data_IF_055177476735
#
_entry.id   IF_055177476735
#
_cell.length_a   1.000
_cell.length_b   1.000
_cell.length_c   1.000
_cell.angle_alpha   90.00
_cell.angle_beta   90.00
_cell.angle_gamma   90.00
#
_symmetry.space_group_name_H-M   'P 1'
#
loop_
_entity.id
_entity.type
_entity.pdbx_description
1 polymer ?
#
# COMPACT_ATOMS: atom_id res chain seq x y z
N UNK A 1 80.36 23.61 74.98
CA UNK A 1 80.62 24.19 73.64
C UNK A 1 79.92 22.92 73.04
N UNK A 2 78.60 23.31 71.98
CA UNK A 2 78.18 21.91 71.26
C UNK A 2 77.84 20.47 71.25
N UNK A 3 76.57 20.14 71.46
CA UNK A 3 75.57 20.31 70.79
C UNK A 3 75.41 19.39 69.25
N UNK A 4 74.82 18.56 69.27
CA UNK A 4 73.94 17.50 68.32
C UNK A 4 75.01 16.27 68.02
N UNK A 5 74.25 15.33 68.10
CA UNK A 5 73.84 14.48 66.96
C UNK A 5 73.19 13.37 66.91
N UNK A 6 71.62 13.18 67.15
CA UNK A 6 70.81 12.24 67.91
C UNK A 6 69.59 12.63 67.40
N UNK A 7 69.53 12.73 65.79
CA UNK A 7 68.54 12.85 65.11
C UNK A 7 68.45 12.24 63.65
N UNK A 8 68.18 11.66 62.59
CA UNK A 8 68.39 11.57 61.46
C UNK A 8 67.95 9.68 60.94
N UNK A 9 68.26 8.52 61.42
CA UNK A 9 67.62 7.70 61.13
C UNK A 9 66.26 6.99 61.07
N UNK A 10 65.39 7.68 61.54
CA UNK A 10 64.07 7.85 61.40
C UNK A 10 63.28 8.35 60.13
N UNK A 11 63.78 9.75 59.90
CA UNK A 11 63.07 10.51 58.71
C UNK A 11 63.33 9.50 57.66
N UNK A 12 64.80 8.97 56.91
CA UNK A 12 65.06 8.70 55.53
C UNK A 12 63.97 7.11 56.15
N UNK A 13 63.74 6.53 56.93
CA UNK A 13 62.95 5.17 56.00
C UNK A 13 61.41 5.61 56.34
N UNK A 14 61.06 6.82 57.12
CA UNK A 14 59.60 7.11 56.50
C UNK A 14 59.33 8.00 55.38
N UNK A 15 60.56 8.77 54.87
CA UNK A 15 60.56 9.71 54.17
C UNK A 15 60.14 8.17 52.41
N UNK A 16 61.46 7.13 52.65
CA UNK A 16 61.29 6.09 51.72
C UNK A 16 59.90 5.24 51.85
N UNK A 17 59.19 5.11 53.09
CA UNK A 17 57.89 4.63 52.97
C UNK A 17 56.77 5.61 52.09
N UNK A 18 56.81 6.25 52.42
CA UNK A 18 56.25 7.61 51.74
C UNK A 18 56.19 7.57 50.04
N UNK A 19 57.15 7.73 50.34
CA UNK A 19 58.25 7.62 48.47
C UNK A 19 57.83 6.28 47.91
N UNK A 20 58.19 5.31 48.45
CA UNK A 20 57.53 3.71 47.88
C UNK A 20 55.79 4.21 47.39
N UNK A 21 55.06 4.69 48.50
CA UNK A 21 53.53 4.39 48.10
C UNK A 21 53.02 5.33 47.19
N UNK A 22 53.90 6.64 47.16
CA UNK A 22 53.63 7.60 46.16
C UNK A 22 53.56 6.68 44.76
N UNK A 23 54.71 6.08 44.66
CA UNK A 23 55.33 4.97 43.40
C UNK A 23 53.79 3.98 43.15
N UNK A 24 53.48 3.64 44.09
CA UNK A 24 52.35 2.70 43.83
C UNK A 24 51.21 3.15 43.36
N UNK A 25 50.72 4.25 44.35
CA UNK A 25 49.90 5.20 43.91
C UNK A 25 49.72 5.73 42.32
N UNK A 26 50.94 6.25 41.98
CA UNK A 26 51.25 6.44 40.52
C UNK A 26 51.11 5.52 39.89
N UNK A 27 51.20 4.31 40.32
CA UNK A 27 51.20 2.84 39.22
C UNK A 27 49.88 2.49 39.46
N UNK A 28 48.91 2.59 40.32
CA UNK A 28 47.41 2.37 40.25
C UNK A 28 46.82 3.56 39.20
N UNK A 29 47.10 4.66 39.43
CA UNK A 29 46.23 5.79 38.60
C UNK A 29 46.91 5.61 37.38
N UNK A 30 48.14 5.00 37.15
CA UNK A 30 48.46 4.67 35.43
C UNK A 30 47.79 3.42 34.76
N UNK A 31 47.62 2.35 35.44
CA UNK A 31 46.38 1.03 35.49
C UNK A 31 45.17 1.79 35.38
N UNK A 32 44.80 2.82 36.18
CA UNK A 32 43.14 3.09 36.03
C UNK A 32 42.95 3.33 34.98
N UNK A 33 43.84 4.99 34.43
CA UNK A 33 43.83 5.51 32.96
C UNK A 33 43.96 5.12 31.89
N UNK A 34 44.62 3.95 31.89
CA UNK A 34 44.63 2.77 30.87
C UNK A 34 43.65 1.79 30.70
N UNK A 35 42.86 1.34 32.01
CA UNK A 35 41.46 0.93 31.86
C UNK A 35 39.90 1.66 31.61
N UNK A 36 40.30 3.10 32.02
CA UNK A 36 39.16 3.89 31.62
C UNK A 36 39.43 3.93 29.99
N UNK A 37 40.33 4.28 29.27
CA UNK A 37 40.67 4.45 27.85
C UNK A 37 39.97 3.14 27.05
N UNK A 38 40.70 2.26 27.57
CA UNK A 38 40.16 0.84 27.15
C UNK A 38 38.57 0.55 27.06
N UNK A 39 38.32 1.09 27.95
CA UNK A 39 36.28 1.14 28.36
C UNK A 39 36.03 2.15 27.76
N UNK A 40 36.15 3.06 27.19
CA UNK A 40 35.52 4.09 26.84
C UNK A 40 35.73 3.91 24.91
N UNK A 41 36.85 3.50 24.66
CA UNK A 41 37.04 2.97 22.84
C UNK A 41 35.91 1.40 22.89
N UNK A 42 35.44 0.56 23.97
CA UNK A 42 34.80 -0.29 23.61
C UNK A 42 33.35 -0.21 24.22
N UNK A 43 33.22 1.04 24.60
CA UNK A 43 31.95 2.10 24.68
C UNK A 43 31.42 2.77 23.44
N UNK A 44 32.60 3.68 22.96
CA UNK A 44 32.27 4.05 21.50
C UNK A 44 31.45 3.46 20.42
N UNK A 45 32.41 1.99 20.11
CA UNK A 45 32.18 0.99 19.52
C UNK A 45 31.11 0.39 19.78
N UNK A 46 30.63 -0.09 20.72
CA UNK A 46 29.25 -0.54 21.46
C UNK A 46 27.83 0.45 21.42
N UNK A 47 28.63 1.91 20.95
CA UNK A 47 27.27 2.91 20.45
C UNK A 47 27.39 2.71 19.44
N UNK A 48 28.57 3.18 18.30
CA UNK A 48 28.86 2.99 16.95
C UNK A 48 27.21 2.06 16.58
N UNK A 49 27.71 0.59 16.89
CA UNK A 49 26.59 -0.59 16.52
C UNK A 49 25.78 -0.38 16.78
N UNK A 50 25.46 0.14 17.84
CA UNK A 50 23.83 0.25 18.53
C UNK A 50 23.14 1.43 17.55
N UNK A 51 23.82 2.26 16.72
CA UNK A 51 23.53 3.21 15.96
C UNK A 51 22.91 3.12 14.51
N UNK A 52 24.03 1.73 14.05
CA UNK A 52 24.09 1.24 12.79
C UNK A 52 23.01 0.01 12.67
N UNK A 53 22.60 -0.42 13.86
CA UNK A 53 21.34 -1.84 13.89
C UNK A 53 20.37 -0.86 14.17
N UNK A 54 19.83 -0.04 14.72
CA UNK A 54 18.64 1.28 15.08
C UNK A 54 18.73 1.72 13.33
N UNK A 55 19.53 1.86 12.78
CA UNK A 55 19.32 2.36 11.17
C UNK A 55 18.59 1.45 10.49
N UNK A 56 19.16 0.05 11.05
CA UNK A 56 19.07 -1.28 9.76
C UNK A 56 17.56 -1.39 10.11
N UNK A 57 17.17 -1.73 11.90
CA UNK A 57 15.98 -1.80 12.23
C UNK A 57 14.70 -0.76 11.49
N UNK A 58 15.16 0.40 11.41
CA UNK A 58 14.34 1.21 10.71
C UNK A 58 13.81 1.13 9.24
N UNK A 59 15.21 0.58 8.56
CA UNK A 59 14.88 0.31 7.26
C UNK A 59 14.49 -0.94 6.89
N UNK A 60 14.61 -1.78 7.71
CA UNK A 60 13.56 -3.15 7.52
C UNK A 60 12.25 -2.86 7.78
N UNK A 61 12.03 -1.92 8.54
CA UNK A 61 10.32 -1.52 9.15
C UNK A 61 9.88 -0.79 8.27
N UNK A 62 10.78 -0.13 7.36
CA UNK A 62 10.13 0.86 6.68
C UNK A 62 10.19 0.11 5.02
N UNK A 63 10.59 -0.77 5.14
CA UNK A 63 10.57 -1.78 4.02
C UNK A 63 9.76 -2.88 3.81
N UNK A 64 8.98 -3.45 5.86
CA UNK A 64 7.98 -4.22 5.50
C UNK A 64 6.92 -3.63 5.76
N UNK A 65 6.72 -1.87 6.37
CA UNK A 65 5.75 -1.23 5.85
C UNK A 65 5.13 -0.75 4.35
N UNK A 66 6.55 -0.71 3.46
CA UNK A 66 6.29 -1.20 2.49
C UNK A 66 5.73 -2.14 1.60
N UNK A 67 6.15 -3.19 1.85
CA UNK A 67 5.22 -4.31 1.31
C UNK A 67 3.96 -4.71 2.22
N UNK A 68 3.92 -4.08 3.67
CA UNK A 68 2.58 -4.84 3.92
C UNK A 68 1.59 -3.95 3.41
N UNK A 69 1.95 -2.35 3.56
CA UNK A 69 0.84 -1.63 2.30
C UNK A 69 0.82 -1.78 0.94
N UNK A 70 1.33 -2.60 -0.01
CA UNK A 70 1.28 -3.07 -0.97
C UNK A 70 0.56 -4.40 -0.91
N UNK A 71 0.68 -5.19 0.24
CA UNK A 71 -0.29 -6.64 0.71
C UNK A 71 -1.63 -5.84 0.78
N UNK A 72 -1.93 -5.13 1.21
CA UNK A 72 -3.09 -4.88 1.42
C UNK A 72 -4.01 -3.72 0.53
N UNK A 73 -3.52 -3.38 -0.28
CA UNK A 73 -3.99 -3.05 -1.84
C UNK A 73 -4.14 -4.73 -1.90
N UNK A 74 -3.78 -5.59 -2.46
CA UNK A 74 -3.80 -6.84 -3.04
C UNK A 74 -5.54 -7.94 -2.62
N UNK A 75 -6.85 -7.32 -2.57
CA UNK A 75 -7.44 -8.06 -2.29
C UNK A 75 -7.15 -9.23 -3.91
N UNK A 76 -7.14 -8.62 -4.35
CA UNK A 76 -7.36 -8.66 -6.09
C UNK A 76 -5.93 -9.20 -6.83
N UNK A 77 -4.76 -9.10 -6.20
CA UNK A 77 -3.68 -9.84 -7.11
C UNK A 77 -2.93 -11.28 -5.98
N UNK A 78 -3.20 -12.14 -7.24
CA UNK A 78 -2.56 -13.30 -6.83
C UNK A 78 -0.97 -13.20 -6.42
N UNK A 79 -0.54 -13.62 -5.39
CA UNK A 79 0.92 -13.27 -4.88
C UNK A 79 2.07 -14.32 -6.07
N UNK A 80 1.24 -15.48 -6.49
CA UNK A 80 1.96 -16.82 -7.16
C UNK A 80 1.90 -16.20 -8.87
N UNK A 81 1.35 -15.37 -9.21
CA UNK A 81 1.54 -15.06 -10.71
C UNK A 81 2.34 -13.68 -10.72
N UNK A 82 2.70 -13.10 -9.45
CA UNK A 82 3.25 -11.89 -9.75
C UNK A 82 5.46 -12.50 -9.64
N UNK A 83 5.02 -13.76 -8.70
CA UNK A 83 6.63 -14.26 -8.85
C UNK A 83 6.78 -15.29 -10.00
N UNK A 84 5.58 -15.31 -10.73
CA UNK A 84 5.82 -16.24 -11.92
C UNK A 84 6.37 -15.29 -13.20
N UNK A 85 5.81 -14.01 -12.99
CA UNK A 85 6.07 -13.23 -13.95
C UNK A 85 7.98 -12.51 -13.73
N UNK A 86 7.60 -12.02 -12.43
CA UNK A 86 9.44 -11.78 -12.11
C UNK A 86 10.58 -12.80 -12.33
N UNK A 87 10.32 -14.79 -12.42
CA UNK A 87 10.84 -15.38 -12.94
C UNK A 87 11.05 -15.20 -14.35
N UNK A 88 9.87 -15.36 -14.93
CA UNK A 88 9.97 -14.83 -16.28
C UNK A 88 11.05 -13.85 -16.88
N UNK A 89 10.68 -12.50 -16.92
CA UNK A 89 11.48 -11.78 -16.84
C UNK A 89 13.24 -11.67 -16.25
N UNK A 90 13.44 -12.48 -14.78
CA UNK A 90 14.85 -12.97 -14.94
C UNK A 90 15.01 -13.80 -15.70
N UNK A 91 14.39 -14.89 -16.36
CA UNK A 91 14.95 -15.79 -17.41
C UNK A 91 15.25 -15.12 -18.98
N UNK A 92 14.17 -14.20 -19.04
CA UNK A 92 14.58 -12.98 -20.46
C UNK A 92 15.48 -12.33 -19.75
N UNK A 93 15.87 -11.39 -18.97
CA UNK A 93 17.06 -10.75 -19.30
C UNK A 93 18.43 -11.51 -18.85
N UNK A 94 18.46 -12.74 -18.33
CA UNK A 94 19.78 -14.12 -18.43
C UNK A 94 19.69 -14.03 -19.88
N UNK A 95 18.74 -14.32 -20.52
CA UNK A 95 18.98 -14.34 -22.35
C UNK A 95 19.41 -13.53 -22.78
N UNK A 96 18.89 -12.32 -22.44
CA UNK A 96 19.49 -11.15 -23.36
C UNK A 96 20.73 -11.03 -23.18
N UNK A 97 21.35 -11.34 -21.75
CA UNK A 97 22.50 -11.19 -21.13
C UNK A 97 23.65 -11.95 -21.88
N UNK A 98 23.24 -13.17 -22.29
CA UNK A 98 24.37 -14.26 -22.82
C UNK A 98 23.91 -13.99 -24.28
N UNK A 99 22.90 -13.48 -24.84
CA UNK A 99 22.83 -12.91 -26.56
C UNK A 99 23.98 -11.76 -26.92
N UNK A 100 23.98 -10.77 -25.65
CA UNK A 100 25.19 -9.76 -25.85
C UNK A 100 26.21 -10.25 -25.91
N UNK A 101 26.74 -11.35 -24.77
CA UNK A 101 27.85 -12.02 -25.29
C UNK A 101 27.95 -12.62 -26.21
N UNK A 102 27.18 -13.43 -26.76
CA UNK A 102 27.24 -13.89 -28.42
C UNK A 102 27.62 -12.94 -29.12
N UNK A 103 26.88 -11.32 -29.40
CA UNK A 103 27.19 -10.69 -29.92
C UNK A 103 28.54 -9.88 -29.96
N UNK A 104 28.78 -9.64 -29.01
CA UNK A 104 30.12 -9.39 -28.79
C UNK A 104 31.17 -10.40 -28.83
N UNK A 105 31.11 -11.26 -28.51
CA UNK A 105 32.21 -12.76 -29.74
C UNK A 105 32.07 -12.43 -31.12
N UNK A 106 31.19 -12.19 -31.20
CA UNK A 106 30.66 -12.41 -32.94
C UNK A 106 31.45 -11.30 -33.82
N UNK A 107 30.95 -9.88 -32.89
CA UNK A 107 32.16 -8.61 -33.42
C UNK A 107 33.64 -8.42 -33.38
N UNK A 108 33.90 -8.99 -32.34
CA UNK A 108 35.37 -9.40 -32.06
C UNK A 108 35.43 -10.41 -33.61
N UNK A 109 35.07 -11.26 -33.58
CA UNK A 109 35.56 -12.32 -34.77
C UNK A 109 35.35 -12.07 -36.35
N UNK A 110 34.63 -10.77 -36.05
CA UNK A 110 33.71 -10.31 -37.46
C UNK A 110 35.16 -9.19 -37.65
N UNK A 111 35.62 -8.73 -36.29
CA UNK A 111 37.01 -7.58 -36.30
C UNK A 111 38.24 -8.46 -37.10
N UNK A 112 38.27 -9.46 -36.14
CA UNK A 112 39.87 -10.68 -36.54
C UNK A 112 39.76 -10.60 -38.31
N UNK A 113 38.47 -11.59 -38.76
CA UNK A 113 38.51 -11.74 -40.14
C UNK A 113 38.52 -10.82 -41.25
N UNK A 114 38.16 -9.67 -40.33
CA UNK A 114 38.44 -8.05 -41.80
C UNK A 114 39.87 -7.76 -41.41
N UNK A 115 40.64 -8.00 -40.05
CA UNK A 115 41.65 -7.90 -40.12
C UNK A 115 42.47 -8.87 -41.37
N UNK A 116 42.53 -10.46 -41.12
CA UNK A 116 43.14 -11.06 -41.90
C UNK A 116 43.22 -11.29 -43.57
N UNK A 117 41.91 -10.79 -43.52
CA UNK A 117 41.12 -9.86 -45.21
C UNK A 117 41.96 -9.25 -46.19
N UNK A 118 42.48 -7.99 -45.43
CA UNK A 118 43.24 -7.47 -45.84
C UNK A 118 44.84 -7.46 -46.32
N UNK A 119 45.06 -9.09 -46.38
CA UNK A 119 46.51 -9.11 -47.05
C UNK A 119 45.92 -10.28 -48.23
N UNK A 120 45.26 -10.74 -48.63
CA UNK A 120 44.97 -11.63 -49.67
C UNK A 120 43.50 -10.80 -50.63
N UNK A 121 43.86 -10.98 -52.43
CA UNK A 121 43.81 -10.56 -53.18
C UNK A 121 42.15 -11.08 -53.52
N UNK A 122 42.18 -12.30 -53.61
CA UNK A 122 41.15 -12.98 -53.91
C UNK A 122 39.69 -12.89 -52.53
N UNK A 123 40.12 -12.67 -50.82
CA UNK A 123 39.69 -12.49 -50.15
C UNK A 123 38.84 -10.87 -49.96
N UNK A 124 39.69 -9.93 -50.69
CA UNK A 124 38.89 -8.50 -51.11
C UNK A 124 38.26 -8.74 -52.12
N UNK A 125 38.15 -9.33 -53.04
CA UNK A 125 36.91 -9.58 -53.96
C UNK A 125 36.26 -10.52 -53.34
N UNK A 126 36.01 -11.58 -52.49
CA UNK A 126 34.84 -12.10 -51.42
C UNK A 126 34.54 -11.47 -50.95
N UNK A 127 35.22 -10.03 -49.78
CA UNK A 127 34.56 -9.39 -49.20
C UNK A 127 33.59 -8.23 -49.82
N UNK A 128 34.10 -7.89 -51.16
CA UNK A 128 33.94 -6.87 -51.67
C UNK A 128 32.34 -7.88 -52.43
N UNK A 129 32.01 -8.51 -52.71
CA UNK A 129 31.02 -9.58 -53.01
C UNK A 129 30.04 -10.30 -51.59
N UNK A 130 30.55 -10.44 -50.63
CA UNK A 130 29.77 -10.05 -49.48
C UNK A 130 29.51 -9.16 -48.83
N UNK A 131 30.21 -8.21 -49.44
CA UNK A 131 29.36 -6.13 -49.05
C UNK A 131 28.45 -6.13 -49.50
N UNK A 132 28.29 -6.43 -50.53
CA UNK A 132 27.36 -6.33 -51.75
C UNK A 132 25.55 -7.53 -51.62
N UNK A 133 26.09 -8.29 -51.20
CA UNK A 133 25.59 -9.52 -50.96
C UNK A 133 24.66 -9.08 -49.30
N UNK A 134 25.56 -8.58 -48.69
CA UNK A 134 25.20 -7.98 -47.59
C UNK A 134 24.45 -6.94 -47.69
N UNK A 135 24.31 -5.85 -48.49
CA UNK A 135 23.83 -4.59 -49.08
C UNK A 135 22.38 -5.09 -49.61
N UNK A 136 22.27 -6.14 -49.84
CA UNK A 136 21.01 -6.69 -50.59
C UNK A 136 20.29 -7.21 -49.72
N UNK A 137 21.02 -7.69 -48.45
CA UNK A 137 20.30 -8.15 -47.35
C UNK A 137 19.80 -7.42 -46.49
N UNK A 138 20.21 -6.13 -46.36
CA UNK A 138 20.52 -5.03 -45.66
C UNK A 138 19.16 -4.30 -46.12
N UNK A 139 18.63 -3.80 -47.85
CA UNK A 139 17.43 -3.91 -48.67
C UNK A 139 16.61 -4.62 -48.18
N UNK A 140 16.75 -6.17 -48.37
CA UNK A 140 15.72 -7.30 -48.28
C UNK A 140 15.16 -7.22 -46.56
N UNK A 141 16.13 -6.71 -45.69
CA UNK A 141 15.46 -6.55 -44.19
C UNK A 141 14.82 -5.14 -43.85
N UNK A 142 15.54 -3.79 -44.75
CA UNK A 142 14.69 -3.22 -44.60
C UNK A 142 13.15 -3.09 -45.44
N UNK A 143 13.37 -4.09 -46.42
CA UNK A 143 11.66 -4.27 -47.26
C UNK A 143 10.68 -5.33 -46.24
N UNK A 144 11.80 -5.69 -45.55
CA UNK A 144 11.02 -6.78 -44.33
C UNK A 144 10.24 -6.09 -43.54
N UNK A 145 11.09 -4.98 -43.33
CA UNK A 145 10.68 -4.07 -41.71
C UNK A 145 9.57 -3.14 -42.54
N UNK A 146 9.44 -2.90 -43.99
CA UNK A 146 8.59 -1.90 -44.72
C UNK A 146 7.31 -2.92 -44.69
N UNK A 147 7.42 -4.23 -44.47
CA UNK A 147 6.47 -5.29 -44.72
C UNK A 147 6.41 -5.72 -43.88
N UNK A 148 6.79 -5.61 -42.82
CA UNK A 148 6.50 -5.92 -40.86
C UNK A 148 5.53 -5.47 -40.46
N UNK A 149 5.32 -4.01 -41.04
CA UNK A 149 4.94 -2.71 -40.72
C UNK A 149 2.85 -3.46 -40.96
N UNK A 150 3.14 -4.56 -42.00
CA UNK A 150 1.86 -4.83 -42.59
C UNK A 150 1.21 -6.33 -41.59
N UNK A 151 2.55 -7.11 -40.94
CA UNK A 151 1.94 -8.41 -40.43
C UNK A 151 2.17 -8.13 -38.60
N UNK A 152 3.16 -7.75 -37.70
CA UNK A 152 2.98 -7.03 -36.77
C UNK A 152 1.50 -6.33 -36.32
N UNK A 153 0.41 -6.67 -37.26
CA UNK A 153 -0.77 -5.89 -36.38
C UNK A 153 -1.54 -7.01 -36.49
N UNK A 154 -1.75 -8.49 -37.39
CA UNK A 154 -2.79 -9.63 -37.57
C UNK A 154 -3.60 -9.50 -36.29
N UNK A 155 -2.62 -10.71 -35.53
CA UNK A 155 -3.01 -10.69 -33.64
C UNK A 155 -3.69 -9.72 -32.99
N UNK A 156 -2.95 -8.93 -33.33
CA UNK A 156 -3.21 -7.48 -32.15
C UNK A 156 -4.73 -6.81 -32.35
N UNK A 157 -4.63 -6.98 -34.01
CA UNK A 157 -5.76 -6.33 -34.78
C UNK A 157 -6.69 -6.89 -34.79
N UNK A 158 -6.87 -8.40 -34.58
CA UNK A 158 -7.81 -9.30 -34.55
C UNK A 158 -8.54 -9.27 -33.17
N UNK A 159 -7.27 -9.13 -32.14
CA UNK A 159 -8.09 -8.98 -30.66
C UNK A 159 -8.74 -7.77 -30.64
N UNK A 160 -8.30 -6.12 -31.22
CA UNK A 160 -9.10 -5.03 -31.29
C UNK A 160 -10.37 -5.45 -32.49
N UNK A 161 -10.27 -5.57 -33.50
CA UNK A 161 -11.27 -5.76 -33.88
C UNK A 161 -12.60 -6.76 -33.33
N UNK A 162 -12.56 -8.00 -32.51
CA UNK A 162 -13.33 -8.88 -32.14
C UNK A 162 -13.38 -7.78 -30.28
N UNK A 163 -13.01 -7.00 -29.77
CA UNK A 163 -13.00 -6.09 -29.01
C UNK A 163 -13.73 -4.86 -29.48
N UNK A 164 -13.44 -4.56 -30.59
CA UNK A 164 -14.78 -3.55 -31.52
C UNK A 164 -15.75 -4.13 -31.45
N UNK A 165 -15.74 -5.38 -32.04
CA UNK A 165 -17.39 -5.85 -32.50
C UNK A 165 -18.61 -5.91 -31.71
N UNK A 166 -17.28 -6.67 -30.09
CA UNK A 166 -18.45 -6.49 -28.85
C UNK A 166 -18.90 -5.14 -28.45
N UNK A 167 -18.52 -4.07 -28.84
CA UNK A 167 -18.67 -2.76 -28.55
C UNK A 167 -19.52 -2.45 -29.57
N UNK A 168 -19.84 -2.35 -30.74
CA UNK A 168 -20.57 -2.40 -31.89
C UNK A 168 -21.80 -3.33 -31.73
N UNK A 169 -21.59 -4.53 -31.68
CA UNK A 169 -23.13 -4.95 -31.18
C UNK A 169 -23.69 -4.35 -30.07
N UNK A 170 -23.02 -4.19 -29.04
CA UNK A 170 -23.37 -4.02 -27.41
C UNK A 170 -24.14 -2.23 -28.39
N UNK A 171 -23.88 -1.44 -28.89
CA UNK A 171 -24.45 -0.33 -29.86
C UNK A 171 -25.79 -0.29 -30.60
N UNK A 172 -25.92 -1.44 -31.48
CA UNK A 172 -26.56 -1.88 -32.17
C UNK A 172 -27.96 -2.30 -30.90
N UNK A 173 -27.49 -2.82 -29.79
CA UNK A 173 -28.46 -3.37 -29.18
C UNK A 173 -29.10 -1.61 -28.44
N UNK A 174 -28.60 -0.40 -28.21
CA UNK A 174 -29.20 0.57 -28.04
C UNK A 174 -29.42 1.67 -28.84
N UNK A 175 -29.25 1.28 -30.09
CA UNK A 175 -30.01 2.31 -31.08
C UNK A 175 -29.79 3.41 -31.40
N UNK A 176 -27.99 3.56 -31.33
CA UNK A 176 -27.53 4.55 -31.68
C UNK A 176 -27.26 5.10 -32.60
N UNK A 177 -27.25 6.07 -33.37
CA UNK A 177 -27.22 6.53 -34.33
C UNK A 177 -26.07 6.97 -35.48
N UNK A 178 -25.03 7.55 -34.46
CA UNK A 178 -23.69 7.82 -34.52
C UNK A 178 -22.69 6.96 -34.48
N UNK A 179 -21.43 7.36 -34.99
CA UNK A 179 -20.01 6.68 -34.78
C UNK A 179 -19.88 5.99 -33.20
N UNK A 180 -19.50 4.91 -32.97
CA UNK A 180 -18.79 4.53 -32.08
C UNK A 180 -17.73 5.25 -31.24
N UNK A 181 -17.25 6.09 -32.02
CA UNK A 181 -16.06 7.11 -31.46
C UNK A 181 -16.53 8.53 -30.64
N UNK A 182 -18.32 8.72 -31.55
CA UNK A 182 -19.65 9.47 -30.81
C UNK A 182 -19.81 9.04 -29.69
N UNK A 183 -20.06 8.10 -29.77
CA UNK A 183 -20.78 7.42 -28.85
C UNK A 183 -19.46 7.57 -26.85
N UNK A 184 -18.38 7.64 -27.39
CA UNK A 184 -17.50 7.18 -26.64
C UNK A 184 -16.91 8.25 -26.02
N UNK A 185 -17.40 9.67 -26.69
CA UNK A 185 -16.90 10.67 -26.60
C UNK A 185 -18.29 11.36 -26.00
N UNK A 186 -19.46 11.06 -25.99
CA UNK A 186 -20.69 11.42 -25.58
C UNK A 186 -20.80 10.47 -24.13
N UNK A 187 -20.62 9.08 -23.67
CA UNK A 187 -20.82 8.85 -22.53
C UNK A 187 -19.62 9.13 -21.46
N UNK A 188 -18.05 9.47 -22.10
CA UNK A 188 -17.23 10.45 -21.20
C UNK A 188 -17.39 11.73 -21.23
N UNK A 189 -18.26 12.53 -21.86
CA UNK A 189 -18.79 13.61 -21.27
C UNK A 189 -19.97 13.75 -20.67
N UNK A 190 -20.65 12.77 -20.63
CA UNK A 190 -21.66 12.17 -19.49
C UNK A 190 -21.45 11.96 -18.29
N UNK A 191 -20.56 11.28 -18.24
CA UNK A 191 -20.00 10.97 -16.99
C UNK A 191 -18.93 11.95 -16.53
N UNK A 192 -18.31 12.86 -16.80
CA UNK A 192 -17.47 14.05 -16.55
C UNK A 192 -18.81 15.12 -16.24
N UNK A 193 -20.02 15.24 -16.89
CA UNK A 193 -21.58 15.52 -16.80
C UNK A 193 -21.91 15.19 -14.94
N UNK A 194 -21.90 13.92 -14.95
CA UNK A 194 -22.50 13.08 -13.95
C UNK A 194 -21.88 13.48 -12.55
N UNK A 195 -19.99 13.24 -12.58
CA UNK A 195 -19.29 14.05 -11.59
C UNK A 195 -19.58 15.22 -11.18
N UNK A 196 -19.71 16.04 -12.07
CA UNK A 196 -19.76 18.02 -11.89
C UNK A 196 -21.02 17.58 -11.01
N UNK A 197 -22.07 17.23 -11.77
CA UNK A 197 -23.71 17.24 -10.76
C UNK A 197 -23.43 16.69 -9.71
N UNK A 198 -22.70 15.58 -9.61
CA UNK A 198 -22.90 14.81 -8.14
C UNK A 198 -21.94 15.59 -7.13
N UNK A 199 -20.56 16.44 -7.27
CA UNK A 199 -19.96 17.78 -6.40
C UNK A 199 -21.03 18.48 -6.31
N UNK A 200 -21.84 18.92 -7.51
CA UNK A 200 -22.73 20.86 -7.47
C UNK A 200 -23.73 19.97 -6.18
N UNK A 201 -24.26 19.00 -6.44
CA UNK A 201 -25.21 18.60 -5.62
C UNK A 201 -25.31 17.78 -4.24
N UNK A 202 -23.83 17.61 -3.84
CA UNK A 202 -23.36 17.44 -2.59
C UNK A 202 -23.23 18.31 -1.99
N UNK A 203 -22.24 19.61 -2.33
CA UNK A 203 -22.26 21.15 -2.05
C UNK A 203 -23.38 21.89 -1.57
N UNK A 204 -24.70 21.64 -3.02
CA UNK A 204 -25.57 22.08 -2.60
C UNK A 204 -26.57 21.42 -0.86
N UNK A 205 -26.37 19.85 -0.87
CA UNK A 205 -26.79 19.55 0.48
C UNK A 205 -26.10 19.51 1.19
N UNK A 206 -24.60 19.64 1.55
CA UNK A 206 -23.61 20.62 2.84
C UNK A 206 -24.53 21.61 3.30
N UNK A 207 -24.81 22.36 2.37
CA UNK A 207 -25.74 24.00 2.49
C UNK A 207 -26.66 23.98 2.97
N UNK A 208 -27.53 22.80 2.89
CA UNK A 208 -28.86 22.68 3.38
C UNK A 208 -28.91 21.84 4.68
N UNK A 209 -28.72 23.09 5.80
CA UNK A 209 -28.24 22.40 7.23
C UNK A 209 -28.92 21.79 7.97
N UNK A 210 -29.03 20.24 7.75
CA UNK A 210 -29.83 19.67 7.89
C UNK A 210 -29.05 18.28 9.26
N UNK A 211 -27.81 18.96 9.38
CA UNK A 211 -26.59 17.59 9.98
C UNK A 211 -26.81 16.69 9.46
N UNK A 212 -26.92 16.15 8.34
CA UNK A 212 -25.74 15.31 7.64
C UNK A 212 -25.35 15.92 6.38
N UNK A 213 -23.83 15.79 7.29
CA UNK A 213 -22.67 16.79 6.20
C UNK A 213 -22.15 15.59 5.42
N UNK A 214 -22.76 14.52 5.43
CA UNK A 214 -21.51 12.81 4.52
C UNK A 214 -22.98 12.00 3.94
N UNK A 215 -22.76 11.59 2.65
CA UNK A 215 -23.38 10.86 2.11
C UNK A 215 -23.65 9.72 2.60
N UNK A 216 -24.56 8.69 2.63
CA UNK A 216 -24.72 7.61 2.87
C UNK A 216 -23.43 6.60 2.49
N UNK A 217 -22.86 5.92 3.20
CA UNK A 217 -22.02 4.48 2.95
C UNK A 217 -22.78 3.69 2.33
N UNK A 218 -24.25 3.10 2.18
CA UNK A 218 -24.67 2.42 1.66
C UNK A 218 -25.79 2.53 1.05
N UNK A 219 -26.23 2.73 -0.36
CA UNK A 219 -27.39 3.42 -0.89
C UNK A 219 -27.29 1.82 -2.05
N UNK A 220 -28.72 2.05 -2.07
CA UNK A 220 -29.06 1.35 -3.58
C UNK A 220 -28.84 1.82 -4.97
N UNK A 221 -27.75 0.64 -5.61
CA UNK A 221 -27.09 1.56 -7.40
C UNK A 221 -28.52 1.89 -8.23
N UNK A 222 -29.15 1.19 -8.43
CA UNK A 222 -30.42 1.87 -9.33
C UNK A 222 -31.02 3.52 -8.61
N UNK A 223 -31.91 3.42 -7.47
CA UNK A 223 -32.47 4.34 -6.54
C UNK A 223 -31.70 4.89 -6.38
N UNK A 224 -30.46 5.19 -5.72
CA UNK A 224 -29.85 5.96 -4.70
C UNK A 224 -30.24 6.20 -3.49
N UNK A 225 -31.41 5.34 -3.01
CA UNK A 225 -32.01 5.48 -1.94
C UNK A 225 -31.29 4.68 -0.75
N UNK A 226 -30.94 5.27 0.35
CA UNK A 226 -30.16 4.80 1.67
C UNK A 226 -30.21 3.27 1.84
N UNK A 227 -29.76 2.46 2.01
CA UNK A 227 -29.61 0.97 3.12
C UNK A 227 -29.01 1.31 4.05
N UNK A 228 -30.25 0.86 4.76
CA UNK A 228 -29.70 0.91 6.56
C UNK A 228 -28.73 -0.19 6.69
N UNK A 229 -27.84 -0.16 8.02
CA UNK A 229 -27.08 -1.54 8.35
C UNK A 229 -27.81 -1.96 9.07
N UNK A 230 -28.14 -1.07 10.44
CA UNK A 230 -29.12 -1.77 11.26
C UNK A 230 -30.67 -1.21 11.67
N UNK A 231 -31.31 -2.48 12.07
CA UNK A 231 -32.29 -1.99 13.02
C UNK A 231 -32.08 -1.51 14.34
N UNK A 232 -32.06 -1.08 15.42
CA UNK A 232 -31.63 -0.59 16.26
C UNK A 232 -32.98 -0.20 17.56
N UNK A 233 -33.21 -1.43 18.11
CA UNK A 233 -34.30 -1.05 18.95
C UNK A 233 -33.67 -0.33 20.66
N UNK A 234 -34.57 0.73 20.74
CA UNK A 234 -34.04 1.21 22.35
C UNK A 234 -34.88 0.33 23.28
N UNK A 235 -34.64 0.25 24.35
CA UNK A 235 -35.50 -0.55 25.51
C UNK A 235 -35.40 0.75 26.57
N UNK A 236 -35.77 0.41 27.97
CA UNK A 236 -35.36 0.96 29.23
C UNK A 236 -33.88 1.26 29.24
N UNK A 237 -33.61 -0.34 29.67
CA UNK A 237 -32.30 -0.29 29.99
C UNK A 237 -31.62 -0.91 29.13
N UNK A 238 -31.31 -0.96 27.64
CA UNK A 238 -30.37 -1.58 27.04
C UNK A 238 -30.69 -0.72 25.43
N UNK A 239 -29.62 -0.87 24.41
CA UNK A 239 -29.79 -0.99 23.03
C UNK A 239 -29.32 -1.98 22.43
N UNK A 240 -30.74 -2.51 21.29
CA UNK A 240 -30.12 -3.61 20.82
C UNK A 240 -30.13 -3.57 19.04
N UNK A 241 -29.03 -3.67 18.74
CA UNK A 241 -28.58 -4.05 17.21
C UNK A 241 -29.16 -5.12 16.58
N UNK A 242 -29.99 -4.99 15.76
CA UNK A 242 -30.36 -6.31 14.87
C UNK A 242 -30.00 -6.02 13.23
N UNK A 243 -29.67 -7.15 12.71
CA UNK A 243 -29.66 -6.95 11.32
C UNK A 243 -31.00 -5.92 10.42
N UNK A 244 -30.05 -4.89 9.34
CA UNK A 244 -31.54 -3.81 9.17
C UNK A 244 -31.15 -4.11 7.81
N UNK A 245 -30.25 -4.08 6.98
CA UNK A 245 -29.06 -4.55 5.89
C UNK A 245 -30.30 -5.30 4.63
N UNK A 246 -30.62 -4.77 3.25
CA UNK A 246 -31.26 -5.64 2.60
C UNK A 246 -30.61 -7.16 2.50
N UNK A 247 -31.17 -8.43 1.59
CA UNK A 247 -30.71 -9.42 1.28
C UNK A 247 -29.41 -9.24 0.40
N UNK A 248 -29.82 -8.08 -0.81
CA UNK A 248 -28.16 -7.88 -1.02
C UNK A 248 -26.75 -7.95 -0.74
N UNK A 249 -26.93 -7.25 0.26
CA UNK A 249 -25.88 -6.52 0.99
C UNK A 249 -25.35 -8.00 2.31
N UNK A 250 -26.11 -8.57 2.31
CA UNK A 250 -25.57 -10.10 3.34
C UNK A 250 -24.52 -10.28 3.31
N UNK A 251 -23.89 -10.67 1.94
CA UNK A 251 -22.32 -11.05 2.05
C UNK A 251 -21.29 -10.69 2.54
N UNK A 252 -21.84 -9.23 1.96
CA UNK A 252 -20.74 -7.69 2.19
C UNK A 252 -20.65 -7.62 4.00
N UNK A 253 -22.10 -7.72 4.73
CA UNK A 253 -22.29 -7.46 6.16
C UNK A 253 -21.51 -8.55 7.32
N UNK A 254 -22.00 -9.97 6.61
CA UNK A 254 -21.51 -10.89 7.51
C UNK A 254 -20.12 -11.11 7.17
N UNK A 255 -19.42 -10.94 6.27
CA UNK A 255 -17.84 -11.08 6.01
C UNK A 255 -17.07 -9.92 6.27
N UNK A 256 -17.73 -8.53 6.78
CA UNK A 256 -16.87 -7.57 7.56
C UNK A 256 -17.20 -7.57 8.87
N UNK A 257 -16.50 -8.34 9.44
CA UNK A 257 -16.30 -8.03 11.40
C UNK A 257 -16.58 -6.95 12.16
N UNK A 258 -16.36 -5.50 11.53
CA UNK A 258 -16.94 -4.84 12.04
C UNK A 258 -17.75 -4.46 11.80
N UNK A 259 -18.42 -5.05 10.82
CA UNK A 259 -20.61 -5.13 10.83
C UNK A 259 -21.36 -5.68 11.51
N UNK A 260 -20.63 -7.17 11.50
CA UNK A 260 -21.31 -8.30 12.32
C UNK A 260 -21.44 -8.40 14.01
N UNK A 261 -20.07 -8.08 14.04
CA UNK A 261 -19.92 -8.18 15.50
C UNK A 261 -20.76 -7.07 16.18
N UNK A 262 -21.34 -6.05 15.51
CA UNK A 262 -22.04 -4.75 16.25
C UNK A 262 -23.58 -5.66 16.88
N UNK A 263 -24.26 -6.53 16.26
CA UNK A 263 -25.08 -7.42 16.24
C UNK A 263 -25.55 -7.82 17.77
N UNK A 264 -26.29 -7.26 18.82
CA UNK A 264 -26.46 -8.14 19.99
C UNK A 264 -27.21 -6.84 20.83
N UNK A 265 -26.96 -7.29 22.06
CA UNK A 265 -27.53 -6.04 22.78
C UNK A 265 -26.38 -5.64 23.77
N UNK A 266 -26.55 -4.30 24.27
CA UNK A 266 -25.77 -3.43 25.00
C UNK A 266 -26.98 -2.49 26.24
N UNK A 267 -25.88 -2.38 27.19
CA UNK A 267 -26.20 -1.90 28.83
C UNK A 267 -25.98 -0.35 28.84
N UNK A 268 -25.35 -0.07 28.34
CA UNK A 268 -24.55 0.86 28.34
C UNK A 268 -24.13 1.67 26.71
N UNK A 269 -24.16 2.86 26.71
CA UNK A 269 -23.39 3.44 25.50
C UNK A 269 -21.49 3.03 24.99
N UNK A 270 -21.01 3.33 26.38
CA UNK A 270 -19.78 2.47 25.74
C UNK A 270 -19.80 1.33 25.64
N UNK A 271 -19.94 0.65 26.06
CA UNK A 271 -19.87 -0.75 25.24
C UNK A 271 -20.59 -1.04 23.74
N UNK A 272 -21.38 -0.68 23.55
CA UNK A 272 -22.51 -0.06 21.96
C UNK A 272 -21.12 0.43 21.04
N UNK A 273 -20.31 1.44 21.68
CA UNK A 273 -18.99 2.23 20.95
C UNK A 273 -18.33 1.69 20.89
N UNK A 274 -17.66 0.66 22.21
CA UNK A 274 -16.72 -0.01 22.10
C UNK A 274 -16.63 -1.25 20.43
N UNK A 275 -17.99 -1.28 20.40
CA UNK A 275 -18.53 -2.30 19.16
C UNK A 275 -18.53 -1.67 18.05
N UNK A 276 -19.28 -0.22 17.92
CA UNK A 276 -19.63 0.34 16.68
C UNK A 276 -18.11 1.22 16.16
N UNK A 277 -17.25 1.31 17.12
CA UNK A 277 -16.00 2.45 16.45
C UNK A 277 -15.85 2.01 15.41
N UNK A 278 -15.58 0.81 15.35
CA UNK A 278 -14.62 0.05 13.80
C UNK A 278 -15.55 0.87 12.58
N UNK A 279 -16.64 0.44 12.61
CA UNK A 279 -17.85 1.28 11.72
C UNK A 279 -17.75 2.99 11.35
N UNK A 280 -17.54 3.27 12.45
CA UNK A 280 -17.17 5.37 12.79
C UNK A 280 -16.41 4.73 12.20
N UNK A 281 -15.19 4.87 12.50
CA UNK A 281 -13.63 5.12 11.69
C UNK A 281 -14.04 5.25 10.54
N UNK A 282 -14.24 4.02 10.01
CA UNK A 282 -14.47 3.69 8.10
C UNK A 282 -15.25 4.43 7.94
N UNK A 283 -16.63 5.06 8.29
CA UNK A 283 -17.15 5.73 7.59
C UNK A 283 -16.65 7.31 7.92
N UNK A 284 -15.70 8.26 8.68
CA UNK A 284 -15.12 9.12 8.54
C UNK A 284 -14.16 8.90 7.68
N UNK A 285 -13.20 7.93 7.58
CA UNK A 285 -12.25 7.74 6.41
C UNK A 285 -12.40 7.83 4.86
N UNK A 286 -14.10 6.94 4.99
CA UNK A 286 -14.70 7.23 3.42
C UNK A 286 -15.69 8.61 3.26
N UNK A 287 -15.50 9.22 4.42
CA UNK A 287 -16.04 10.90 4.27
C UNK A 287 -17.55 10.43 4.22
N UNK A 288 -18.32 9.54 4.33
CA UNK A 288 -19.47 8.70 4.18
C UNK A 288 -19.95 8.12 6.02
N UNK A 289 -21.54 8.18 5.83
CA UNK A 289 -22.30 7.84 6.94
C UNK A 289 -23.24 6.76 6.69
N UNK A 290 -23.14 5.45 7.48
CA UNK A 290 -23.75 4.68 8.27
C UNK A 290 -24.86 5.01 8.66
N UNK A 291 -26.54 4.70 8.14
CA UNK A 291 -27.71 5.08 8.46
C UNK A 291 -28.16 3.88 9.45
N UNK A 292 -28.67 3.74 10.26
CA UNK A 292 -29.66 2.77 11.26
C UNK A 292 -31.09 3.66 11.61
N UNK A 293 -32.24 2.54 11.43
CA UNK A 293 -33.79 2.68 11.90
C UNK A 293 -33.71 2.39 13.17
N UNK A 294 -34.43 3.73 14.12
CA UNK A 294 -34.20 3.41 15.26
C UNK A 294 -35.65 2.87 16.03
N UNK A 295 -36.09 1.98 16.55
CA UNK A 295 -37.51 1.87 17.52
C UNK A 295 -37.30 1.79 19.06
N UNK A 296 -38.48 2.65 19.08
CA UNK A 296 -38.72 2.98 20.26
C UNK A 296 -39.14 2.52 21.59
N UNK A 297 -38.93 1.26 21.98
CA UNK A 297 -39.59 0.17 22.83
C UNK A 297 -39.66 0.60 24.38
N UNK A 298 -38.97 2.40 24.68
CA UNK A 298 -38.30 2.41 26.38
C UNK A 298 -39.95 3.12 26.56
N UNK A 299 -40.10 2.49 27.60
CA UNK A 299 -41.00 2.78 28.67
C UNK A 299 -40.72 4.80 29.33
N UNK A 300 -39.52 5.19 29.00
CA UNK A 300 -39.07 6.34 29.96
C UNK A 300 -38.78 7.20 28.17
N UNK A 301 -39.06 8.72 28.61
CA UNK A 301 -38.22 9.58 27.15
C UNK A 301 -36.42 9.58 27.92
N UNK A 302 -36.51 9.37 28.85
CA UNK A 302 -35.07 9.45 29.75
C UNK A 302 -34.93 8.51 28.94
N UNK A 303 -34.89 6.85 28.86
CA UNK A 303 -34.11 5.75 28.57
C UNK A 303 -33.86 6.06 27.29
N UNK A 304 -35.17 6.81 26.40
CA UNK A 304 -35.29 6.73 24.52
C UNK A 304 -33.54 7.60 24.39
N UNK A 305 -33.48 9.15 25.22
CA UNK A 305 -32.56 9.74 24.60
C UNK A 305 -31.31 9.48 25.28
N UNK A 306 -31.29 8.95 26.44
CA UNK A 306 -29.60 8.57 26.40
C UNK A 306 -29.02 7.45 25.12
N UNK A 307 -29.76 6.73 25.18
CA UNK A 307 -29.27 5.14 23.80
C UNK A 307 -29.48 6.07 22.91
N UNK A 308 -30.63 7.02 22.48
CA UNK A 308 -30.68 7.67 21.13
C UNK A 308 -29.56 9.02 20.58
N UNK A 309 -28.93 9.25 21.73
CA UNK A 309 -27.73 10.73 21.37
C UNK A 309 -26.65 9.69 21.48
N UNK A 310 -26.41 8.24 22.09
CA UNK A 310 -25.59 7.48 21.83
C UNK A 310 -25.12 7.18 21.13
N UNK A 311 -26.26 6.37 19.77
CA UNK A 311 -26.38 6.29 18.46
C UNK A 311 -25.91 7.11 17.74
N UNK A 312 -26.27 8.41 17.57
CA UNK A 312 -25.85 9.02 17.07
C UNK A 312 -24.64 9.87 16.50
N UNK A 313 -23.78 9.38 17.89
CA UNK A 313 -22.44 9.74 17.71
C UNK A 313 -21.52 8.83 16.84
N UNK A 314 -22.72 7.61 16.47
CA UNK A 314 -21.84 6.83 15.56
C UNK A 314 -22.33 6.18 14.30
N UNK A 315 -24.21 7.17 13.66
CA UNK A 315 -25.02 6.39 13.04
C UNK A 315 -25.62 8.03 12.65
N UNK A 316 -26.53 7.75 11.48
CA UNK A 316 -27.09 9.08 11.09
C UNK A 316 -28.72 7.87 11.44
N UNK A 317 -29.55 8.52 12.41
CA UNK A 317 -30.75 8.25 12.18
C UNK A 317 -32.16 8.15 11.62
N UNK A 318 -32.52 7.18 11.22
CA UNK A 318 -34.16 7.19 10.78
C UNK A 318 -35.13 6.99 12.20
N UNK A 319 -35.46 7.81 12.55
CA UNK A 319 -36.96 7.53 13.60
C UNK A 319 -37.81 6.69 13.18
N UNK A 320 -38.46 5.51 13.36
CA UNK A 320 -39.59 5.07 12.97
C UNK A 320 -40.68 5.08 13.59
N UNK A 321 -41.82 5.58 12.85
CA UNK A 321 -43.13 5.59 13.71
C UNK A 321 -43.81 4.18 14.27
N UNK A 322 -43.11 3.12 13.66
CA UNK A 322 -43.57 1.74 14.47
C UNK A 322 -42.59 1.15 15.24
N UNK A 323 -43.22 0.13 15.50
CA UNK A 323 -42.98 -0.99 17.18
C UNK A 323 -42.42 -1.78 15.86
N UNK A 324 -41.27 -2.52 15.95
CA UNK A 324 -40.36 -3.36 15.30
C UNK A 324 -41.29 -4.81 15.86
N UNK A 325 -41.73 -5.34 14.71
CA UNK A 325 -42.64 -6.63 15.20
C UNK A 325 -41.26 -7.95 15.02
N UNK A 326 -42.20 -8.52 15.83
CA UNK A 326 -40.86 -10.27 15.76
C UNK A 326 -40.84 -10.91 14.86
N UNK A 327 -41.65 -10.62 13.57
CA UNK A 327 -41.84 -11.49 12.61
C UNK A 327 -40.12 -11.31 11.20
N UNK A 328 -39.23 -11.02 11.84
CA UNK A 328 -37.77 -10.43 11.17
C UNK A 328 -36.47 -10.67 11.59
N UNK A 329 -36.66 -11.83 12.98
CA UNK A 329 -36.13 -12.47 14.05
C UNK A 329 -35.88 -13.29 13.10
N UNK A 330 -34.93 -13.45 11.78
CA UNK A 330 -33.92 -14.71 11.28
C UNK A 330 -32.87 -14.05 10.76
#
# INVERSE_FOLDING_TARGET
MNVFVEENSNSIIDTSLTELSFIFFFILLMVSAWQINSVSEELELSHENQETLKQEVLSLSESLKVASEFAALSDEYDPESLFIELAEARKATQQLESTLQEKTKLEEQLKQLTHKVASNEDAKKQLETALREKAELEKTVKKIEDLKLDNLRQEELIALVEEYQEIIEAIEINNWEGSPSELIASVIQQNENYKGQNINLREKIKKIGNGLEHPPCWADSETGKIQYLFNVVINEDSVEFLRGWPDSRNTQAVSNPNIFNVIGKYDTNNRMWSKTKGIFSESVKLECRHFVRIYDHSESKRAFLRYLLGVENHFYKYLSRRKLSNANQI
#
